data_IF_265923700246
#
_entry.id   IF_265923700246
#
_cell.length_a   1.000
_cell.length_b   1.000
_cell.length_c   1.000
_cell.angle_alpha   90.00
_cell.angle_beta   90.00
_cell.angle_gamma   90.00
#
_symmetry.space_group_name_H-M   'P 1'
#
loop_
_entity.id
_entity.type
_entity.pdbx_description
1 polymer ?
#
# COMPACT_ATOMS: atom_id res chain seq x y z
N UNK A 1 20.88 -48.11 15.01
CA UNK A 1 20.65 -47.27 13.73
C UNK A 1 19.45 -46.22 13.42
N UNK A 2 19.68 -45.38 13.65
CA UNK A 2 18.96 -44.47 13.70
C UNK A 2 19.11 -43.49 12.36
N UNK A 3 17.94 -43.34 11.80
CA UNK A 3 18.08 -42.98 10.67
C UNK A 3 17.07 -41.14 11.05
N UNK A 4 17.62 -40.55 10.92
CA UNK A 4 16.90 -39.03 11.27
C UNK A 4 16.49 -38.87 9.91
N UNK A 5 14.90 -38.22 10.09
CA UNK A 5 14.23 -37.33 8.89
C UNK A 5 14.56 -36.05 9.83
N UNK A 6 15.29 -35.76 8.32
CA UNK A 6 14.93 -33.78 8.37
C UNK A 6 13.97 -33.07 8.11
N UNK A 7 12.78 -33.36 7.94
CA UNK A 7 12.29 -32.15 8.04
C UNK A 7 12.26 -30.73 7.49
N UNK A 8 12.68 -30.38 5.94
CA UNK A 8 13.06 -29.36 5.74
C UNK A 8 11.71 -28.20 5.24
N UNK A 9 11.65 -27.58 6.49
CA UNK A 9 10.16 -27.10 6.29
C UNK A 9 10.13 -25.98 5.53
N UNK A 10 9.24 -26.09 4.51
CA UNK A 10 8.97 -24.97 3.45
C UNK A 10 9.08 -23.65 3.70
N UNK A 11 10.14 -22.76 3.71
CA UNK A 11 10.54 -21.48 4.15
C UNK A 11 9.29 -20.76 3.06
N UNK A 12 8.30 -20.83 1.67
CA UNK A 12 7.80 -19.87 1.17
C UNK A 12 6.52 -19.24 2.23
N UNK A 13 6.27 -19.47 3.47
CA UNK A 13 5.34 -18.92 4.31
C UNK A 13 5.37 -17.63 4.83
N UNK A 14 6.44 -17.72 4.98
CA UNK A 14 6.89 -16.80 6.29
C UNK A 14 6.61 -14.97 6.01
N UNK A 15 6.57 -14.58 4.80
CA UNK A 15 7.30 -13.39 4.85
C UNK A 15 5.78 -12.45 5.05
N UNK A 16 4.25 -13.35 4.67
CA UNK A 16 2.86 -12.60 4.37
C UNK A 16 2.91 -12.44 6.21
N UNK A 17 3.51 -13.27 6.92
CA UNK A 17 2.77 -13.53 8.52
C UNK A 17 3.57 -12.12 8.64
N UNK A 18 4.69 -12.22 8.72
CA UNK A 18 5.61 -11.15 9.37
C UNK A 18 5.02 -9.64 8.85
N UNK A 19 4.45 -9.60 7.72
CA UNK A 19 4.48 -8.45 7.21
C UNK A 19 3.10 -7.89 7.99
N UNK A 20 2.52 -8.86 8.01
CA UNK A 20 0.73 -8.38 8.98
C UNK A 20 1.01 -8.25 10.79
N UNK A 21 1.98 -8.91 10.88
CA UNK A 21 2.88 -8.61 12.13
C UNK A 21 3.41 -7.68 12.59
N UNK A 22 3.71 -7.02 11.50
CA UNK A 22 4.78 -6.05 12.07
C UNK A 22 3.76 -4.56 11.58
N UNK A 23 2.89 -4.79 10.64
CA UNK A 23 1.53 -3.20 10.74
C UNK A 23 1.24 -3.48 12.04
N UNK A 24 0.54 -4.52 11.75
CA UNK A 24 -0.06 -5.17 13.73
C UNK A 24 0.56 -4.35 14.50
N UNK A 25 2.15 -4.88 15.06
CA UNK A 25 2.79 -4.51 15.89
C UNK A 25 3.40 -2.78 16.12
N UNK A 26 3.18 -2.15 15.25
CA UNK A 26 2.97 -0.98 14.83
C UNK A 26 2.17 -0.35 15.34
N UNK A 27 0.97 -0.64 15.07
CA UNK A 27 -0.32 -0.32 15.79
C UNK A 27 -0.17 -0.59 17.14
N UNK A 28 0.20 -1.46 17.86
CA UNK A 28 0.45 -1.90 18.49
C UNK A 28 1.37 -1.86 19.70
N UNK A 29 3.06 -1.40 19.48
CA UNK A 29 3.78 -0.74 20.09
C UNK A 29 3.71 0.31 20.46
N UNK A 30 3.10 1.63 19.71
CA UNK A 30 3.08 3.03 19.94
C UNK A 30 1.85 2.89 20.60
N UNK A 31 0.91 1.97 21.47
CA UNK A 31 -0.14 2.54 22.15
C UNK A 31 -1.25 3.11 21.21
N UNK A 32 -1.32 3.02 19.67
CA UNK A 32 -2.03 4.19 18.95
C UNK A 32 -2.63 3.15 17.97
N UNK A 33 -4.14 3.55 18.08
CA UNK A 33 -5.56 3.10 17.47
C UNK A 33 -4.95 3.87 15.50
N UNK A 34 -4.28 4.92 15.20
CA UNK A 34 -4.45 5.73 14.42
C UNK A 34 -2.79 5.76 13.40
N UNK A 35 -2.57 5.86 12.62
CA UNK A 35 -1.41 6.57 12.17
C UNK A 35 -1.43 7.38 11.09
N UNK A 36 -0.47 7.67 10.92
CA UNK A 36 -0.07 9.12 10.12
C UNK A 36 0.00 8.24 8.02
N UNK A 37 -0.84 8.42 7.31
CA UNK A 37 -0.81 8.18 5.75
C UNK A 37 0.81 7.88 5.50
N UNK A 38 1.37 9.25 5.73
CA UNK A 38 2.81 9.50 5.30
C UNK A 38 4.12 8.78 6.06
N UNK A 39 3.54 8.01 6.80
CA UNK A 39 4.31 7.32 8.56
C UNK A 39 4.14 5.70 7.73
N UNK A 40 2.86 5.45 7.14
CA UNK A 40 2.52 4.25 6.54
C UNK A 40 3.26 4.04 5.41
N UNK A 41 3.26 4.80 4.56
CA UNK A 41 4.43 4.85 3.01
C UNK A 41 5.67 4.79 3.44
N UNK A 42 6.39 5.83 4.36
CA UNK A 42 7.67 5.42 4.72
C UNK A 42 8.18 4.17 5.44
N UNK A 43 7.18 3.73 5.73
CA UNK A 43 7.48 2.10 6.50
C UNK A 43 7.22 1.29 5.51
N UNK A 44 6.34 1.22 4.57
CA UNK A 44 6.16 0.25 3.40
C UNK A 44 8.09 0.31 1.99
N UNK A 45 8.44 1.63 2.51
CA UNK A 45 9.31 1.70 1.40
C UNK A 45 10.86 1.85 2.20
N UNK A 46 10.67 1.17 3.55
CA UNK A 46 12.08 1.28 3.98
C UNK A 46 12.86 -0.23 3.21
N UNK A 47 12.62 -0.57 2.44
CA UNK A 47 14.17 -1.77 1.86
C UNK A 47 14.62 -0.86 0.65
N UNK A 48 13.70 0.74 -0.04
CA UNK A 48 13.86 0.99 -1.07
C UNK A 48 14.81 2.00 -0.89
N UNK A 49 15.75 2.96 -1.27
CA UNK A 49 16.20 4.02 -1.26
C UNK A 49 15.16 5.21 -1.17
N UNK A 50 15.85 6.35 -0.44
CA UNK A 50 14.74 7.43 -0.48
C UNK A 50 14.41 8.37 -1.19
N UNK A 51 15.21 8.37 -2.73
CA UNK A 51 15.01 9.09 -3.80
C UNK A 51 13.93 7.84 -5.07
N UNK A 52 13.25 6.66 -4.51
CA UNK A 52 12.72 5.45 -4.93
C UNK A 52 10.97 6.43 -4.45
N UNK A 53 10.56 7.19 -3.70
CA UNK A 53 9.59 7.46 -3.42
C UNK A 53 9.77 8.83 -2.95
N UNK A 54 8.42 9.84 -3.65
CA UNK A 54 8.44 11.05 -3.30
C UNK A 54 6.53 11.42 -2.46
N UNK A 55 7.08 12.33 -2.02
CA UNK A 55 5.59 11.96 -1.24
C UNK A 55 5.12 13.45 -0.88
N UNK A 56 3.84 14.34 -1.48
CA UNK A 56 2.99 15.64 -1.03
C UNK A 56 1.68 15.50 -0.49
N UNK A 57 1.14 15.85 0.39
CA UNK A 57 0.13 16.15 0.81
C UNK A 57 0.15 16.79 2.00
N UNK A 58 -0.93 17.28 2.76
CA UNK A 58 -1.49 17.58 4.09
C UNK A 58 -0.74 16.65 5.06
N UNK A 59 -0.83 16.72 6.29
CA UNK A 59 -0.40 15.83 7.47
C UNK A 59 -2.25 15.08 8.01
N UNK A 60 -2.16 13.77 7.85
CA UNK A 60 -3.52 13.24 7.68
C UNK A 60 -3.26 11.81 8.63
N UNK A 61 -4.33 11.99 9.67
CA UNK A 61 -4.02 11.05 10.46
C UNK A 61 -5.15 9.39 10.11
N UNK A 62 -4.98 8.53 10.15
CA UNK A 62 -6.19 7.70 9.46
C UNK A 62 -6.49 7.02 11.00
N UNK A 63 -8.13 6.54 11.15
CA UNK A 63 -8.23 6.04 12.50
C UNK A 63 -7.95 4.38 12.14
N UNK A 64 -7.87 3.58 13.05
CA UNK A 64 -7.68 1.97 13.75
C UNK A 64 -7.91 1.36 12.52
N UNK A 65 -9.08 1.15 12.05
CA UNK A 65 -9.74 0.86 11.21
C UNK A 65 -8.77 0.37 9.37
N UNK A 66 -9.08 2.66 9.24
CA UNK A 66 -8.22 3.19 7.86
C UNK A 66 -7.30 2.59 7.86
N UNK A 67 -6.41 2.42 8.98
CA UNK A 67 -5.08 2.43 9.12
C UNK A 67 -4.38 1.38 8.56
N UNK A 68 -4.75 -0.01 9.04
CA UNK A 68 -4.90 -1.15 8.95
C UNK A 68 -5.68 -1.78 7.09
N UNK A 69 -6.84 -1.11 6.58
CA UNK A 69 -6.66 -1.20 5.45
C UNK A 69 -5.96 -0.21 4.41
N UNK A 70 -5.30 0.60 4.64
CA UNK A 70 -4.51 1.19 3.64
C UNK A 70 -2.99 0.99 4.10
N UNK A 71 -2.80 0.31 5.16
CA UNK A 71 -1.71 -0.34 5.49
C UNK A 71 -1.54 -1.77 4.05
N UNK A 72 -2.41 -2.33 4.20
CA UNK A 72 -2.29 -3.84 3.16
C UNK A 72 -2.35 -2.80 1.87
N UNK A 73 -3.32 -2.01 1.15
CA UNK A 73 -3.35 -1.30 0.42
C UNK A 73 -1.76 -0.97 -0.35
N UNK A 74 -1.53 -0.44 0.24
CA UNK A 74 0.06 0.09 0.09
C UNK A 74 0.97 -0.86 0.18
N UNK A 75 0.85 -2.23 1.17
CA UNK A 75 1.25 -3.42 0.74
C UNK A 75 1.32 -3.75 -0.53
N UNK A 76 0.43 -4.09 -0.93
CA UNK A 76 -0.34 -4.43 -2.35
C UNK A 76 0.73 -3.82 -3.86
N UNK A 77 0.11 -2.51 -3.15
CA UNK A 77 0.86 -1.58 -4.01
C UNK A 77 2.58 -1.75 -4.26
N UNK A 78 2.88 -1.85 -3.56
CA UNK A 78 4.47 -1.68 -3.49
C UNK A 78 5.21 -3.61 -4.14
N UNK A 79 4.23 -4.02 -3.64
CA UNK A 79 4.75 -5.51 -4.12
C UNK A 79 4.19 -5.48 -5.41
N UNK A 80 3.89 -4.86 -5.95
CA UNK A 80 3.30 -4.88 -7.50
C UNK A 80 4.17 -4.10 -7.70
N UNK A 81 4.76 -2.92 -7.43
CA UNK A 81 5.77 -2.22 -8.01
C UNK A 81 7.05 -2.90 -8.24
N UNK A 82 7.50 -3.87 -7.07
CA UNK A 82 8.64 -4.27 -7.18
C UNK A 82 8.69 -5.47 -7.99
N UNK A 83 7.46 -6.01 -8.71
CA UNK A 83 7.37 -7.84 -9.31
C UNK A 83 7.21 -6.55 -10.71
N UNK A 84 6.74 -5.60 -11.29
CA UNK A 84 6.20 -5.74 -12.21
C UNK A 84 6.33 -4.08 -12.98
N UNK A 85 6.23 -2.95 -11.87
CA UNK A 85 6.57 -2.07 -11.80
C UNK A 85 7.78 -1.33 -11.33
N UNK A 86 8.03 0.41 -11.30
CA UNK A 86 9.00 0.99 -11.27
C UNK A 86 9.67 0.67 -10.19
N UNK A 87 9.70 -0.08 -9.38
CA UNK A 87 10.68 -0.70 -8.28
C UNK A 87 11.55 -1.62 -8.90
N UNK A 88 10.81 -2.32 -9.76
CA UNK A 88 11.46 -3.39 -10.13
C UNK A 88 12.73 -3.38 -11.51
N UNK A 89 13.06 -1.80 -11.33
CA UNK A 89 14.19 -1.14 -12.64
C UNK A 89 14.52 -0.08 -11.39
N UNK A 90 16.17 -0.81 -11.54
CA UNK A 90 16.83 0.78 -10.63
C UNK A 90 16.53 2.05 -10.70
N UNK A 91 16.20 2.66 -12.27
CA UNK A 91 16.09 4.03 -11.98
C UNK A 91 14.43 4.44 -11.90
N UNK A 92 13.39 3.24 -11.35
CA UNK A 92 12.49 3.72 -11.18
C UNK A 92 11.79 4.52 -9.90
N UNK A 93 10.63 5.02 -9.98
CA UNK A 93 9.90 5.66 -8.64
C UNK A 93 8.71 5.87 -8.38
N UNK A 94 8.38 5.75 -7.15
CA UNK A 94 7.09 6.09 -7.36
C UNK A 94 6.94 7.39 -6.62
N UNK A 95 5.64 8.16 -6.84
CA UNK A 95 5.55 9.19 -6.84
C UNK A 95 4.09 9.38 -6.21
N UNK A 96 3.72 9.60 -4.60
CA UNK A 96 2.12 8.81 -3.79
C UNK A 96 1.88 11.02 -3.39
N UNK A 97 1.06 11.26 -4.09
CA UNK A 97 0.23 12.71 -3.73
C UNK A 97 -0.97 12.27 -3.20
N UNK A 98 -1.44 13.64 -2.24
CA UNK A 98 -3.01 12.98 -1.64
C UNK A 98 -3.25 14.41 -1.09
N UNK A 99 -4.26 14.88 -1.28
CA UNK A 99 -5.47 15.95 -1.06
C UNK A 99 -6.43 15.70 0.00
N UNK A 100 -6.95 16.89 0.54
CA UNK A 100 -8.31 16.77 1.48
C UNK A 100 -9.68 17.70 0.56
N UNK A 101 -10.62 17.15 0.11
CA UNK A 101 -11.52 17.64 -0.48
C UNK A 101 -12.78 17.39 -0.14
N UNK A 102 -13.87 17.87 -0.42
CA UNK A 102 -14.74 18.39 0.73
C UNK A 102 -15.14 18.76 1.61
N UNK A 103 -15.09 20.21 2.58
CA UNK A 103 -15.09 20.76 3.44
C UNK A 103 -15.92 20.01 4.47
N UNK A 104 -17.43 19.75 3.62
CA UNK A 104 -18.74 19.57 4.49
C UNK A 104 -17.99 18.12 5.33
N UNK A 105 -18.23 17.42 4.48
CA UNK A 105 -17.75 15.65 4.30
C UNK A 105 -15.77 15.18 3.69
N UNK A 106 -15.13 15.62 5.16
CA UNK A 106 -13.97 15.02 4.22
C UNK A 106 -13.60 14.30 3.75
N UNK A 107 -13.14 14.07 2.84
CA UNK A 107 -12.74 13.03 1.65
C UNK A 107 -11.46 12.89 1.16
N UNK A 108 -10.23 12.12 1.66
CA UNK A 108 -9.41 12.22 0.93
C UNK A 108 -9.20 11.43 -0.26
N UNK A 109 -8.22 11.93 -1.16
CA UNK A 109 -8.01 11.84 -2.53
C UNK A 109 -6.64 11.11 -2.57
N UNK A 110 -6.26 10.15 -2.72
CA UNK A 110 -4.72 9.75 -3.07
C UNK A 110 -4.40 9.49 -4.66
N UNK A 111 -3.49 9.76 -5.16
CA UNK A 111 -2.86 9.56 -6.55
C UNK A 111 -1.44 8.61 -6.45
N UNK A 112 -1.40 7.10 -6.63
CA UNK A 112 0.08 6.63 -6.93
C UNK A 112 0.18 6.85 -8.56
N UNK A 113 1.66 7.49 -8.34
CA UNK A 113 1.98 7.33 -10.25
C UNK A 113 3.53 6.29 -9.76
N UNK A 114 3.82 5.47 -11.01
CA UNK A 114 5.01 5.20 -10.80
C UNK A 114 5.99 5.34 -12.34
N UNK A 115 6.69 5.96 -12.09
CA UNK A 115 7.65 6.55 -13.33
C UNK A 115 8.57 5.13 -13.41
N UNK A 116 9.35 5.57 -14.70
CA UNK A 116 10.34 5.07 -14.52
C UNK A 116 10.99 3.78 -14.54
N UNK A 117 9.83 3.09 -14.61
CA UNK A 117 9.94 1.67 -15.34
C UNK A 117 9.47 1.58 -16.49
N UNK A 118 9.33 0.07 -17.04
CA UNK A 118 9.24 -0.94 -17.68
C UNK A 118 7.62 -0.64 -18.08
N UNK A 119 7.23 -0.71 -19.52
CA UNK A 119 5.53 -0.64 -19.85
C UNK A 119 4.94 -1.81 -19.55
N UNK A 120 3.64 -1.31 -18.62
CA UNK A 120 3.45 -2.65 -18.04
C UNK A 120 1.87 -2.84 -18.93
N UNK A 121 1.70 -3.93 -19.57
CA UNK A 121 0.36 -3.77 -20.45
C UNK A 121 -0.55 -4.29 -19.35
N UNK A 122 -2.14 -3.24 -19.35
CA UNK A 122 -2.94 -3.94 -18.44
C UNK A 122 -3.59 -5.48 -18.83
N UNK A 123 -3.65 -6.20 -17.55
CA UNK A 123 -3.64 -7.32 -17.44
C UNK A 123 -5.25 -8.02 -17.89
N UNK A 124 -5.13 -8.88 -18.92
CA UNK A 124 -6.27 -9.81 -18.93
C UNK A 124 -7.66 -9.75 -17.83
N UNK A 125 -6.40 -10.49 -16.95
CA UNK A 125 -7.40 -10.83 -15.87
C UNK A 125 -6.87 -9.64 -14.77
N UNK A 126 -7.07 -9.50 -13.74
CA UNK A 126 -7.18 -8.72 -12.24
C UNK A 126 -6.46 -9.86 -11.66
N UNK A 127 -5.64 -9.79 -11.06
CA UNK A 127 -4.52 -10.53 -10.39
C UNK A 127 -5.16 -10.48 -9.02
N UNK A 128 -4.76 -11.24 -7.74
CA UNK A 128 -5.43 -11.75 -6.36
C UNK A 128 -4.83 -10.47 -5.85
N UNK A 129 -4.02 -9.54 -5.76
CA UNK A 129 -2.88 -8.38 -5.53
C UNK A 129 -3.96 -6.98 -5.97
N UNK A 130 -4.68 -6.84 -6.97
CA UNK A 130 -5.61 -5.88 -7.46
C UNK A 130 -7.33 -6.31 -7.23
N UNK A 131 -7.35 -7.29 -6.70
CA UNK A 131 -8.92 -7.59 -5.92
C UNK A 131 -8.82 -7.23 -4.53
N UNK A 132 -7.63 -6.99 -4.42
CA UNK A 132 -7.29 -7.42 -2.44
C UNK A 132 -7.62 -5.29 -2.46
N UNK A 133 -6.70 -4.73 -3.50
CA UNK A 133 -6.92 -3.07 -3.13
C UNK A 133 -8.12 -2.96 -3.53
N UNK A 134 -9.13 -3.09 -4.80
CA UNK A 134 -10.28 -2.99 -4.91
C UNK A 134 -11.48 -3.46 -3.81
N UNK A 135 -11.11 -4.49 -3.20
CA UNK A 135 -11.86 -4.70 -2.23
C UNK A 135 -11.90 -3.93 -0.91
N UNK A 136 -10.67 -3.80 -0.74
CA UNK A 136 -10.26 -3.22 0.55
C UNK A 136 -11.06 -1.66 0.75
N UNK A 137 -10.56 -1.33 -0.62
CA UNK A 137 -10.86 0.24 -0.96
C UNK A 137 -12.66 0.27 -0.87
N UNK A 138 -13.41 -0.62 -1.68
CA UNK A 138 -14.40 -0.29 -1.25
C UNK A 138 -15.82 -0.91 -0.36
N UNK A 139 -14.93 -2.14 0.32
CA UNK A 139 -15.46 -2.42 1.44
C UNK A 139 -15.30 -1.75 2.76
N UNK A 140 -14.08 -1.73 2.83
CA UNK A 140 -13.18 -1.17 4.03
C UNK A 140 -13.12 0.26 4.49
N UNK A 141 -12.86 0.81 3.29
CA UNK A 141 -12.75 2.33 3.49
C UNK A 141 -13.87 2.81 2.93
N UNK A 142 -14.76 1.95 2.40
CA UNK A 142 -16.21 2.80 1.87
C UNK A 142 -15.72 4.04 0.73
N UNK A 143 -14.74 3.77 -0.32
CA UNK A 143 -14.29 4.61 -1.05
C UNK A 143 -13.91 3.59 -2.81
N UNK A 144 -13.61 4.51 -3.17
CA UNK A 144 -13.75 4.15 -4.48
C UNK A 144 -11.86 3.96 -5.70
N UNK A 145 -11.68 3.43 -6.11
CA UNK A 145 -10.57 3.17 -6.30
C UNK A 145 -10.65 3.02 -8.13
N UNK A 146 -9.61 3.52 -9.21
CA UNK A 146 -9.45 3.78 -10.41
C UNK A 146 -8.42 3.08 -10.39
N UNK A 147 -8.24 1.93 -11.44
CA UNK A 147 -6.32 2.01 -11.66
C UNK A 147 -6.26 1.68 -13.31
N UNK A 148 -5.20 2.74 -13.65
CA UNK A 148 -4.76 3.03 -15.13
C UNK A 148 -3.07 1.95 -15.50
N UNK A 149 -3.33 2.19 -16.68
CA UNK A 149 -1.72 1.68 -17.33
C UNK A 149 -1.38 2.30 -18.23
N UNK A 150 -1.04 4.15 -17.73
CA UNK A 150 -0.62 4.54 -19.07
C UNK A 150 0.94 4.47 -19.62
N UNK A 151 1.61 4.69 -20.40
CA UNK A 151 2.92 4.69 -21.15
C UNK A 151 3.74 4.86 -20.12
N UNK A 152 3.41 5.95 -19.02
CA UNK A 152 4.42 6.05 -18.24
C UNK A 152 4.77 5.36 -17.72
N UNK A 153 3.47 4.80 -17.31
CA UNK A 153 3.98 3.53 -15.47
C UNK A 153 2.45 3.39 -15.09
N UNK A 154 2.49 2.20 -14.08
CA UNK A 154 0.85 2.06 -13.23
C UNK A 154 0.75 3.59 -12.89
N UNK A 155 -0.56 3.81 -12.35
CA UNK A 155 -1.37 4.84 -11.46
C UNK A 155 -2.55 4.30 -10.78
N UNK A 156 -2.72 4.21 -9.75
CA UNK A 156 -4.27 4.05 -8.86
C UNK A 156 -4.55 5.27 -8.18
N UNK A 157 -5.43 5.81 -8.96
CA UNK A 157 -6.54 7.08 -7.98
C UNK A 157 -7.33 6.11 -6.83
N UNK A 158 -7.27 6.80 -5.69
CA UNK A 158 -8.12 6.22 -4.12
C UNK A 158 -8.75 7.53 -3.85
N UNK A 159 -9.95 7.54 -3.48
CA UNK A 159 -10.52 8.34 -3.08
C UNK A 159 -11.33 7.58 -1.84
N UNK A 160 -11.31 8.14 -0.52
CA UNK A 160 -12.46 7.26 0.20
C UNK A 160 -13.07 8.65 1.62
N UNK A 161 -13.85 8.58 2.61
CA UNK A 161 -14.29 9.52 3.24
C UNK A 161 -13.49 9.44 4.62
N UNK A 162 -13.06 10.14 4.94
CA UNK A 162 -12.11 10.45 6.42
C UNK A 162 -13.27 10.00 7.18
N UNK A 163 -13.36 9.39 8.54
CA UNK A 163 -13.37 9.06 9.85
C UNK A 163 -13.35 10.38 10.58
N UNK A 164 -14.27 11.25 10.53
CA UNK A 164 -14.23 12.57 11.67
C UNK A 164 -14.25 11.92 13.42
N UNK A 165 -12.95 12.40 13.76
CA UNK A 165 -13.27 12.16 15.51
C UNK A 165 -13.89 13.16 15.96
N UNK A 166 -15.47 12.26 16.66
CA UNK A 166 -16.05 13.68 17.02
C UNK A 166 -15.54 13.49 18.61
N UNK A 167 -14.73 15.15 18.76
CA UNK A 167 -14.17 15.31 20.16
C UNK A 167 -14.97 15.58 21.24
#
# INVERSE_FOLDING_TARGET
>A
NGTGDTHIGDSRAMPRIALISDTHNLLTANGWEKARLRDLLIQEFRPYAEDRLRTTGPDVTLGAEQSLSMGLILHELVTNAAKYGALACGDGRVIVDWRLADQKSPRLEITWRELGGAPIPEPERRGFGTRLIERNVRHDLHGTVQLSYPSQGFCAEISLPLEMEIA
#
